data_IF_380865009320
#
_entry.id   IF_380865009320
#
_cell.length_a   1.000
_cell.length_b   1.000
_cell.length_c   1.000
_cell.angle_alpha   90.00
_cell.angle_beta   90.00
_cell.angle_gamma   90.00
#
_symmetry.space_group_name_H-M   'P 1'
#
loop_
_entity.id
_entity.type
_entity.pdbx_description
1 polymer ?
#
# COMPACT_ATOMS: atom_id res chain seq x y z
N UNK A 1 -14.05 -22.88 -44.28
CA UNK A 1 -15.21 -22.34 -42.93
C UNK A 1 -13.97 -22.89 -41.91
N UNK A 2 -13.84 -21.81 -40.79
CA UNK A 2 -13.33 -22.48 -39.95
C UNK A 2 -12.96 -21.65 -38.49
N UNK A 3 -14.07 -20.61 -38.46
CA UNK A 3 -14.35 -20.19 -37.52
C UNK A 3 -13.01 -18.73 -36.47
N UNK A 4 -13.51 -17.62 -36.88
CA UNK A 4 -13.17 -16.63 -36.62
C UNK A 4 -13.71 -16.63 -34.47
N UNK A 5 -12.38 -15.84 -33.92
CA UNK A 5 -12.94 -15.13 -32.49
C UNK A 5 -12.88 -15.73 -31.16
N UNK A 6 -11.55 -15.78 -30.68
CA UNK A 6 -11.04 -16.18 -29.31
C UNK A 6 -9.99 -14.57 -28.86
N UNK A 7 -10.62 -13.25 -28.67
CA UNK A 7 -9.72 -12.78 -28.32
C UNK A 7 -9.81 -12.74 -26.82
N UNK A 8 -8.83 -13.27 -26.33
CA UNK A 8 -8.66 -13.40 -24.94
C UNK A 8 -8.77 -11.87 -24.25
N UNK A 9 -10.23 -12.25 -23.70
CA UNK A 9 -10.57 -11.12 -22.94
C UNK A 9 -9.90 -10.57 -21.20
N UNK A 10 -8.64 -11.14 -20.89
CA UNK A 10 -7.72 -11.22 -20.47
C UNK A 10 -6.35 -11.10 -20.25
N UNK A 11 -6.44 -10.07 -21.92
CA UNK A 11 -5.41 -8.99 -21.51
C UNK A 11 -5.29 -7.97 -20.50
N UNK A 12 -4.53 -8.36 -19.65
CA UNK A 12 -3.75 -7.45 -18.61
C UNK A 12 -4.07 -5.91 -19.81
N UNK A 13 -4.77 -5.18 -19.13
CA UNK A 13 -4.93 -4.19 -18.88
C UNK A 13 -3.94 -3.38 -18.27
N UNK A 14 -3.05 -2.23 -18.16
CA UNK A 14 -2.38 -1.73 -17.18
C UNK A 14 -3.32 -0.88 -16.63
N UNK A 15 -4.16 -1.60 -15.50
CA UNK A 15 -5.27 -0.78 -14.62
C UNK A 15 -5.01 1.10 -14.44
N UNK A 16 -5.93 1.42 -15.35
CA UNK A 16 -5.00 3.04 -15.65
C UNK A 16 -6.26 3.78 -14.52
N UNK A 17 -7.00 2.98 -14.15
CA UNK A 17 -7.97 3.74 -13.15
C UNK A 17 -7.51 3.33 -11.36
N UNK A 18 -6.75 4.15 -11.16
CA UNK A 18 -6.74 3.98 -9.59
C UNK A 18 -8.08 4.98 -9.27
N UNK A 19 -9.16 3.76 -8.79
CA UNK A 19 -10.81 4.88 -8.17
C UNK A 19 -9.87 5.35 -6.67
N UNK A 20 -9.51 6.83 -7.10
CA UNK A 20 -9.10 7.79 -6.23
C UNK A 20 -10.30 7.63 -5.48
N UNK A 21 -9.96 7.20 -4.29
CA UNK A 21 -11.17 7.26 -3.27
C UNK A 21 -11.11 8.63 -2.20
N UNK A 22 -11.55 9.86 -2.95
CA UNK A 22 -11.25 11.20 -2.22
C UNK A 22 -12.44 11.39 -1.12
N UNK A 23 -12.91 10.39 -0.10
CA UNK A 23 -13.12 10.06 0.94
C UNK A 23 -12.74 9.82 1.95
N UNK A 24 -11.38 8.36 1.32
CA UNK A 24 -10.89 7.62 2.05
C UNK A 24 -11.67 6.84 2.91
N UNK A 25 -13.02 6.11 2.08
CA UNK A 25 -13.82 4.98 2.47
C UNK A 25 -13.49 3.52 2.84
N UNK A 26 -11.93 3.78 2.49
CA UNK A 26 -11.74 2.54 2.23
C UNK A 26 -11.66 1.64 4.04
N UNK A 27 -12.27 0.90 4.37
CA UNK A 27 -13.05 0.61 5.65
C UNK A 27 -12.00 -0.16 6.78
N UNK A 28 -10.87 -0.38 5.96
CA UNK A 28 -9.55 -0.83 6.76
C UNK A 28 -8.93 0.63 7.44
N UNK A 29 -9.08 2.13 7.34
CA UNK A 29 -8.72 3.33 7.09
C UNK A 29 -9.32 3.81 8.08
N UNK A 30 -10.46 3.62 8.82
CA UNK A 30 -11.56 4.05 9.88
C UNK A 30 -10.84 4.03 11.24
N UNK A 31 -10.74 2.68 11.57
CA UNK A 31 -9.44 2.94 13.06
C UNK A 31 -8.31 3.96 13.42
N UNK A 32 -7.46 3.92 12.03
CA UNK A 32 -6.21 5.00 11.85
C UNK A 32 -7.11 6.49 12.19
N UNK A 33 -7.89 6.65 11.54
CA UNK A 33 -8.63 8.31 11.30
C UNK A 33 -9.77 8.72 12.96
N UNK A 34 -9.96 7.29 13.67
CA UNK A 34 -10.56 7.16 14.93
C UNK A 34 -9.25 7.44 15.84
N UNK A 35 -7.93 7.35 15.51
CA UNK A 35 -7.77 7.04 16.37
C UNK A 35 -6.71 8.67 16.46
N UNK A 36 -5.90 8.72 15.21
CA UNK A 36 -5.60 10.18 14.93
C UNK A 36 -6.95 11.51 14.75
N UNK A 37 -8.01 11.54 15.33
CA UNK A 37 -9.20 12.54 15.25
C UNK A 37 -8.45 14.00 14.07
N UNK A 38 -7.08 14.48 14.64
CA UNK A 38 -6.29 15.99 14.01
C UNK A 38 -5.94 15.52 12.40
N UNK A 39 -5.92 14.24 12.05
CA UNK A 39 -5.49 13.47 10.63
C UNK A 39 -6.73 13.69 10.16
N UNK A 40 -8.09 13.56 10.52
CA UNK A 40 -9.60 13.74 9.77
C UNK A 40 -9.34 14.59 8.50
N UNK A 41 -9.08 16.24 8.92
CA UNK A 41 -8.90 17.35 8.29
C UNK A 41 -7.79 16.93 6.66
N UNK A 42 -7.60 15.83 6.34
CA UNK A 42 -6.36 15.63 5.76
C UNK A 42 -6.76 13.97 5.04
N UNK A 43 -7.85 13.54 5.29
CA UNK A 43 -8.36 12.64 4.21
C UNK A 43 -9.06 13.29 3.19
N UNK A 44 -8.64 12.61 1.95
CA UNK A 44 -8.46 13.03 0.82
C UNK A 44 -8.08 14.23 -0.12
N UNK A 45 -7.35 14.48 1.00
CA UNK A 45 -6.34 15.71 0.99
C UNK A 45 -5.35 15.45 -0.11
N UNK A 46 -5.16 15.54 -1.60
CA UNK A 46 -3.83 14.52 -2.46
C UNK A 46 -2.43 15.23 -2.18
N UNK A 47 -1.93 15.64 -0.85
CA UNK A 47 -0.44 15.73 -0.08
C UNK A 47 -0.55 14.75 0.76
N UNK A 48 -1.51 13.97 1.28
CA UNK A 48 -0.92 12.96 2.32
C UNK A 48 -1.78 11.52 2.00
N UNK A 49 -1.23 10.62 2.32
CA UNK A 49 -1.76 9.08 1.82
C UNK A 49 -1.57 8.12 3.16
N UNK A 50 -2.48 7.11 3.31
CA UNK A 50 -1.83 5.88 4.45
C UNK A 50 -1.54 4.87 3.42
N UNK A 51 -0.19 4.86 4.22
CA UNK A 51 0.81 3.36 4.02
C UNK A 51 0.44 1.86 4.95
N UNK A 52 0.55 1.26 4.22
CA UNK A 52 0.19 -0.40 5.29
C UNK A 52 2.05 -0.56 5.01
N UNK A 53 2.57 -0.33 5.70
CA UNK A 53 3.99 -1.31 6.76
C UNK A 53 3.80 -2.62 5.77
N UNK A 54 3.29 -3.32 6.45
CA UNK A 54 3.07 -5.20 5.63
C UNK A 54 1.92 -4.82 4.72
N UNK A 55 2.33 -5.05 3.26
CA UNK A 55 1.18 -5.05 2.45
C UNK A 55 0.13 -5.95 2.51
N UNK A 56 -1.39 -4.86 2.01
CA UNK A 56 -2.52 -6.06 2.20
C UNK A 56 -2.17 -7.31 1.47
N UNK A 57 -1.92 -7.48 0.29
CA UNK A 57 -1.50 -8.72 -0.03
C UNK A 57 -1.45 -9.96 0.54
N UNK A 58 -0.21 -9.39 1.42
CA UNK A 58 0.09 -10.86 2.21
C UNK A 58 -0.80 -11.10 3.74
N UNK A 59 -1.65 -10.10 4.03
CA UNK A 59 -2.86 -9.90 4.95
C UNK A 59 -4.34 -10.83 4.73
N UNK A 60 -4.06 -11.99 5.78
CA UNK A 60 -5.72 -12.55 5.19
C UNK A 60 -5.51 -14.00 6.09
N UNK A 61 -7.22 -14.33 6.48
CA UNK A 61 -6.55 -15.84 6.82
C UNK A 61 -6.10 -16.80 6.04
N UNK A 62 -4.97 -17.80 6.45
CA UNK A 62 -3.94 -18.92 5.52
C UNK A 62 -3.24 -17.43 5.06
N UNK A 63 -2.98 -16.78 4.79
CA UNK A 63 -2.03 -15.89 4.51
C UNK A 63 -0.81 -15.48 5.57
N UNK A 64 0.94 -14.92 5.18
CA UNK A 64 1.59 -14.98 5.35
C UNK A 64 1.31 -13.98 7.27
N UNK A 65 0.22 -12.84 7.49
CA UNK A 65 0.14 -12.20 8.53
C UNK A 65 -1.04 -12.42 8.35
N UNK A 66 -1.73 -12.24 9.72
CA UNK A 66 -2.61 -12.57 10.43
C UNK A 66 -3.63 -11.22 9.97
N UNK A 67 -5.16 -11.47 9.84
CA UNK A 67 -6.07 -10.30 9.53
C UNK A 67 -6.34 -9.02 10.12
N UNK A 68 -5.84 -9.45 11.40
CA UNK A 68 -6.00 -8.18 12.22
C UNK A 68 -4.85 -6.88 12.31
N UNK A 69 -3.38 -7.74 11.30
CA UNK A 69 -2.68 -6.56 10.99
C UNK A 69 -3.23 -5.47 9.74
N UNK A 70 -4.27 -5.84 9.03
CA UNK A 70 -5.21 -4.91 7.83
C UNK A 70 -5.47 -3.62 8.49
N UNK A 71 -5.97 -3.74 9.66
CA UNK A 71 -6.44 -2.35 10.57
C UNK A 71 -5.63 -1.81 11.74
N UNK A 72 -4.48 -2.52 11.79
CA UNK A 72 -3.42 -2.37 12.97
C UNK A 72 -3.06 -1.19 12.97
N UNK A 73 -3.34 -0.19 14.16
CA UNK A 73 -2.49 1.22 14.12
C UNK A 73 -0.72 0.90 13.86
N UNK A 74 -0.43 -0.32 14.34
CA UNK A 74 0.99 -0.61 14.13
C UNK A 74 1.49 -0.81 12.96
N UNK A 75 0.17 -0.94 11.78
CA UNK A 75 0.55 -1.66 10.41
C UNK A 75 0.51 -0.03 9.41
N UNK A 76 -0.11 1.25 10.12
CA UNK A 76 -1.05 1.80 9.34
C UNK A 76 0.06 3.62 9.86
N UNK A 77 0.73 4.15 9.00
CA UNK A 77 1.15 4.59 8.76
C UNK A 77 1.12 6.04 7.80
N UNK A 78 1.11 6.98 8.18
CA UNK A 78 0.44 8.47 7.09
C UNK A 78 1.55 8.80 6.44
N UNK A 79 1.61 9.39 4.92
CA UNK A 79 3.22 9.71 4.47
C UNK A 79 2.50 10.74 3.67
N UNK A 80 3.93 11.83 3.22
CA UNK A 80 3.54 12.31 2.26
C UNK A 80 3.41 11.90 0.87
N UNK A 81 2.28 12.41 0.04
CA UNK A 81 2.29 11.82 -1.20
C UNK A 81 3.05 11.61 -1.96
N UNK A 82 3.94 12.33 -2.13
CA UNK A 82 5.31 12.62 -2.99
C UNK A 82 6.66 11.37 -2.45
N UNK A 83 6.48 11.62 -1.24
CA UNK A 83 7.33 10.27 -0.35
C UNK A 83 6.48 8.79 -1.01
N UNK A 84 5.44 8.57 -0.58
CA UNK A 84 4.52 7.12 -0.54
C UNK A 84 4.51 6.96 -2.43
N UNK A 85 4.21 7.80 -3.36
CA UNK A 85 4.82 7.56 -4.88
C UNK A 85 5.28 6.98 -5.52
N UNK A 86 6.61 8.10 -4.66
CA UNK A 86 7.89 8.12 -5.68
C UNK A 86 9.02 7.28 -4.80
N UNK A 87 8.67 6.90 -3.27
CA UNK A 87 9.87 6.58 -3.13
C UNK A 87 9.10 5.02 -2.59
N UNK A 88 8.33 4.99 -1.79
CA UNK A 88 8.07 3.76 -1.14
C UNK A 88 7.03 2.63 -2.94
N UNK A 89 6.49 3.22 -3.18
CA UNK A 89 6.02 2.11 -3.79
C UNK A 89 6.97 1.59 -4.95
N UNK A 90 7.46 2.79 -5.35
CA UNK A 90 8.52 1.95 -6.30
C UNK A 90 9.28 0.38 -5.50
N UNK A 91 9.75 1.35 -4.35
CA UNK A 91 10.60 -0.03 -3.80
C UNK A 91 9.94 -1.30 -3.44
N UNK A 92 8.66 -1.08 -3.44
CA UNK A 92 7.68 -2.03 -2.63
C UNK A 92 7.39 -3.00 -4.06
N UNK A 93 7.17 -2.35 -5.45
CA UNK A 93 6.97 -3.28 -6.54
C UNK A 93 8.15 -4.09 -6.87
N UNK A 94 9.61 -3.36 -6.76
CA UNK A 94 11.39 -3.65 -7.29
C UNK A 94 10.80 -5.16 -6.48
N UNK A 95 10.56 -4.72 -4.69
CA UNK A 95 11.06 -6.39 -4.02
C UNK A 95 9.93 -7.35 -4.62
N UNK A 96 8.68 -7.32 -4.58
CA UNK A 96 7.68 -7.99 -5.30
C UNK A 96 7.91 -8.57 -6.76
N UNK A 97 8.99 -7.84 -7.29
CA UNK A 97 9.18 -8.22 -8.99
C UNK A 97 10.69 -9.59 -8.40
N UNK A 98 11.60 -9.04 -7.37
CA UNK A 98 12.52 -10.09 -7.37
C UNK A 98 12.27 -10.88 -6.25
N UNK A 99 11.14 -11.04 -5.30
CA UNK A 99 10.75 -11.93 -4.26
C UNK A 99 9.14 -12.47 -4.82
N UNK A 100 8.65 -13.05 -6.20
CA UNK A 100 7.34 -13.76 -5.85
C UNK A 100 6.83 -14.25 -4.99
N UNK A 101 7.62 -14.97 -4.18
CA UNK A 101 6.97 -15.82 -2.79
C UNK A 101 7.59 -15.38 -1.95
N UNK A 102 7.58 -14.43 -1.67
CA UNK A 102 8.90 -13.95 0.10
C UNK A 102 8.30 -14.37 1.46
N UNK A 103 9.19 -15.05 1.47
CA UNK A 103 8.83 -15.39 3.48
C UNK A 103 8.57 -14.24 3.96
N UNK A 104 8.12 -14.42 5.43
CA UNK A 104 7.77 -13.39 6.95
C UNK A 104 8.89 -12.67 7.15
N UNK A 105 9.69 -12.92 7.06
CA UNK A 105 10.94 -12.20 7.54
C UNK A 105 11.68 -11.49 6.16
N UNK A 106 11.47 -11.84 5.28
CA UNK A 106 11.84 -10.76 4.30
C UNK A 106 11.16 -9.58 3.77
N UNK A 107 9.35 -9.86 3.90
CA UNK A 107 8.64 -8.97 4.15
C UNK A 107 8.94 -7.93 5.52
N UNK A 108 9.29 -8.52 6.63
CA UNK A 108 9.56 -7.26 7.64
C UNK A 108 10.69 -6.63 7.57
N UNK A 109 11.95 -7.61 7.03
CA UNK A 109 13.14 -6.70 6.76
C UNK A 109 12.72 -5.48 5.71
N UNK A 110 11.46 -6.05 4.82
CA UNK A 110 11.60 -4.95 3.64
C UNK A 110 11.27 -3.74 4.40
N UNK A 111 10.02 -3.63 4.88
CA UNK A 111 9.43 -3.23 5.79
C UNK A 111 9.90 -2.19 6.56
N UNK A 112 10.84 -2.70 7.28
CA UNK A 112 12.17 -1.69 8.21
C UNK A 112 12.84 -1.14 7.17
N UNK A 113 13.42 -1.70 6.23
CA UNK A 113 13.77 -0.51 5.19
C UNK A 113 13.66 0.24 4.44
N UNK A 114 12.40 0.14 4.55
CA UNK A 114 11.70 1.38 3.67
C UNK A 114 11.09 2.61 4.51
N UNK A 115 11.01 1.70 5.98
CA UNK A 115 10.53 2.75 7.06
C UNK A 115 11.45 3.60 7.92
N UNK A 116 13.16 2.97 7.80
CA UNK A 116 14.59 3.79 7.55
C UNK A 116 14.47 5.11 6.50
N UNK A 117 14.51 4.56 5.28
CA UNK A 117 13.94 5.48 4.15
C UNK A 117 13.12 6.94 4.15
N UNK A 118 11.99 6.33 4.87
CA UNK A 118 11.03 7.34 5.29
C UNK A 118 11.56 8.32 6.13
N UNK A 119 11.87 7.53 6.96
CA UNK A 119 12.89 8.67 8.23
C UNK A 119 13.18 9.53 7.54
N UNK A 120 14.46 9.01 7.05
CA UNK A 120 15.58 10.37 6.34
C UNK A 120 14.70 11.29 5.44
N UNK A 121 13.77 10.69 5.06
CA UNK A 121 13.10 11.65 3.70
C UNK A 121 12.40 12.88 4.68
N UNK A 122 11.89 12.03 5.91
CA UNK A 122 11.06 13.11 6.61
C UNK A 122 11.99 14.32 7.43
N UNK A 123 12.86 13.38 7.95
CA UNK A 123 13.96 14.14 8.48
C UNK A 123 14.86 15.93 7.52
N UNK A 124 14.61 15.80 6.62
CA UNK A 124 15.92 15.88 5.46
C UNK A 124 14.35 17.25 4.82
N UNK A 125 12.84 17.28 4.99
CA UNK A 125 12.14 18.14 4.62
C UNK A 125 11.83 19.31 6.19
N UNK A 126 12.04 19.22 7.28
CA UNK A 126 12.37 19.78 8.22
C UNK A 126 13.55 20.63 8.56
#
# INVERSE_FOLDING_TARGET
MGLLGGQNLYVYAPNPIAWIDPEGLKCHLRPYFKAYARMKKFRGRLKMEVHHRIPQMYIGVKKLFPESMRTSLSNLQRLPRNVHRKIVSPMGASFRKNNPKPTRAQIVKKAMEIDKVIAEHINKVN
#
